data_IF_376488031201
#
_entry.id   IF_376488031201
#
_cell.length_a   1.000
_cell.length_b   1.000
_cell.length_c   1.000
_cell.angle_alpha   90.00
_cell.angle_beta   90.00
_cell.angle_gamma   90.00
#
_symmetry.space_group_name_H-M   'P 1'
#
loop_
_entity.id
_entity.type
_entity.pdbx_description
1 polymer ?
#
# COMPACT_ATOMS: atom_id res chain seq x y z
N UNK A 1 -3.89 17.13 2.68
CA UNK A 1 -3.54 17.67 1.47
C UNK A 1 -2.11 17.70 2.17
N UNK A 2 -1.11 17.52 1.49
CA UNK A 2 0.24 18.14 1.64
C UNK A 2 0.62 18.81 0.43
N UNK A 3 1.16 20.49 0.79
CA UNK A 3 1.20 21.04 -0.20
C UNK A 3 2.48 21.74 -0.07
N UNK A 4 3.52 21.11 -0.71
CA UNK A 4 5.00 21.25 -0.13
C UNK A 4 5.70 21.05 -2.31
N UNK A 5 6.60 22.15 -2.13
CA UNK A 5 7.36 22.30 -3.49
C UNK A 5 7.91 20.49 -4.02
N UNK A 6 8.39 20.58 -5.14
CA UNK A 6 8.90 19.44 -5.70
C UNK A 6 10.25 19.10 -4.86
N UNK A 7 11.03 20.20 -5.17
CA UNK A 7 12.77 19.92 -4.48
C UNK A 7 12.58 20.06 -2.92
N UNK A 8 11.45 19.85 -2.27
CA UNK A 8 11.10 19.88 -0.80
C UNK A 8 10.92 18.15 -0.66
N UNK A 9 10.11 18.07 -1.22
CA UNK A 9 9.02 16.61 -1.38
C UNK A 9 10.00 15.35 -1.92
N UNK A 10 11.35 15.89 -3.04
CA UNK A 10 12.64 15.09 -3.70
C UNK A 10 13.36 14.99 -2.66
N UNK A 11 14.02 16.01 -1.69
CA UNK A 11 14.55 16.13 -0.93
C UNK A 11 14.43 15.37 0.77
N UNK A 12 13.32 15.71 0.61
CA UNK A 12 13.08 14.85 2.57
C UNK A 12 11.92 14.07 2.53
N UNK A 13 10.70 13.78 1.49
CA UNK A 13 9.85 13.18 1.37
C UNK A 13 10.05 12.19 0.97
N UNK A 14 10.73 11.92 -0.32
CA UNK A 14 11.56 10.61 -1.18
C UNK A 14 12.41 10.29 -0.97
N UNK A 15 13.30 11.17 -0.35
CA UNK A 15 14.93 10.52 -0.07
C UNK A 15 14.87 9.41 0.62
N UNK A 16 13.88 9.20 1.62
CA UNK A 16 13.89 7.92 2.39
C UNK A 16 13.77 6.03 1.42
N UNK A 17 12.12 6.97 0.53
CA UNK A 17 11.86 6.02 -0.51
C UNK A 17 12.81 5.62 -0.91
N UNK A 18 14.04 6.57 -2.16
CA UNK A 18 14.92 6.20 -2.68
C UNK A 18 16.04 5.30 -2.37
N UNK A 19 16.26 5.55 -0.74
CA UNK A 19 17.30 4.59 -0.20
C UNK A 19 16.80 3.51 -0.14
N UNK A 20 15.21 3.24 0.26
CA UNK A 20 14.97 2.04 1.00
C UNK A 20 14.96 1.35 -0.66
N UNK A 21 13.99 1.72 -1.56
CA UNK A 21 13.85 1.42 -3.30
C UNK A 21 15.80 0.94 -3.30
N UNK A 22 16.65 1.58 -3.75
CA UNK A 22 18.32 1.06 -3.76
C UNK A 22 18.82 -0.02 -2.50
N UNK A 23 18.34 -0.17 -1.68
CA UNK A 23 18.74 -1.47 -0.91
C UNK A 23 17.69 -2.52 -0.67
N UNK A 24 16.51 -2.45 -1.86
CA UNK A 24 16.10 -3.62 -2.11
C UNK A 24 14.91 -3.90 -1.57
N UNK A 25 14.17 -3.20 -0.98
CA UNK A 25 12.85 -3.34 -0.07
C UNK A 25 12.24 -3.67 -1.08
N UNK A 26 11.42 -4.75 -0.58
CA UNK A 26 10.26 -5.68 -1.28
C UNK A 26 9.06 -5.86 -1.60
N UNK A 27 8.43 -4.62 -0.63
CA UNK A 27 7.00 -4.27 -0.65
C UNK A 27 6.63 -2.48 0.14
N UNK A 28 6.42 -1.21 -0.77
CA UNK A 28 5.88 -0.24 0.05
C UNK A 28 4.51 -0.38 -0.33
N UNK A 29 3.93 0.89 0.92
CA UNK A 29 2.79 0.88 1.37
C UNK A 29 2.04 2.33 0.61
N UNK A 30 1.07 2.43 -0.07
CA UNK A 30 0.30 4.05 -0.07
C UNK A 30 0.13 4.83 0.92
N UNK A 31 -0.24 5.88 0.49
CA UNK A 31 -0.71 6.68 1.79
C UNK A 31 -2.19 7.03 1.02
N UNK A 32 -3.34 7.33 1.94
CA UNK A 32 -4.87 7.73 1.25
C UNK A 32 -4.55 9.62 1.28
N UNK A 33 -3.05 9.84 0.96
CA UNK A 33 -2.98 11.62 1.07
C UNK A 33 -2.66 12.39 -0.33
N UNK A 34 -3.49 13.06 -0.37
CA UNK A 34 -3.08 14.59 -1.95
C UNK A 34 -1.80 15.10 -2.05
N UNK A 35 -1.11 14.95 -2.57
CA UNK A 35 0.23 16.00 -3.05
C UNK A 35 -0.05 16.83 -3.94
N UNK A 36 -0.23 17.77 -3.39
CA UNK A 36 -0.81 19.05 -4.84
C UNK A 36 0.53 19.51 -6.01
N UNK A 37 2.08 18.98 -5.20
CA UNK A 37 2.81 19.21 -6.35
C UNK A 37 2.82 17.54 -7.45
N UNK A 38 2.29 16.46 -7.13
CA UNK A 38 2.40 15.40 -7.97
C UNK A 38 1.19 15.27 -8.89
N UNK A 39 0.26 15.19 -7.80
CA UNK A 39 -1.18 14.71 -8.28
C UNK A 39 -2.20 15.64 -7.69
N UNK A 40 -2.72 16.66 -8.05
CA UNK A 40 -3.76 17.82 -7.03
C UNK A 40 -5.05 16.72 -7.25
N UNK A 41 -5.30 16.04 -7.93
CA UNK A 41 -6.46 15.50 -8.29
C UNK A 41 -7.02 13.88 -7.11
N UNK A 42 -5.79 13.66 -7.25
CA UNK A 42 -5.78 11.80 -6.71
C UNK A 42 -5.12 11.93 -5.95
N UNK A 43 -5.72 11.13 -4.69
CA UNK A 43 -4.58 10.69 -3.69
C UNK A 43 -3.49 9.65 -4.03
N UNK A 44 -2.45 9.63 -3.47
CA UNK A 44 -1.67 8.62 -3.92
C UNK A 44 -1.72 7.20 -4.26
N UNK A 45 -3.18 6.64 -3.36
CA UNK A 45 -3.20 5.09 -3.38
C UNK A 45 -4.03 5.11 -4.66
N UNK A 46 -4.79 5.70 -5.93
CA UNK A 46 -5.01 6.24 -6.85
C UNK A 46 -4.93 6.70 -7.74
N UNK A 47 -3.32 6.89 -7.67
CA UNK A 47 -2.56 7.93 -8.62
C UNK A 47 -1.99 7.39 -9.40
N UNK A 48 -2.47 7.18 -10.49
CA UNK A 48 -1.46 6.60 -12.04
C UNK A 48 0.03 7.49 -11.80
N UNK A 49 0.04 8.64 -12.08
CA UNK A 49 0.29 9.82 -11.53
C UNK A 49 2.07 9.50 -10.78
N UNK A 50 1.80 8.97 -9.42
CA UNK A 50 2.58 8.28 -8.36
C UNK A 50 2.72 7.24 -8.13
N UNK A 51 1.94 6.26 -8.84
CA UNK A 51 2.66 4.87 -8.76
C UNK A 51 3.75 4.31 -9.83
N UNK A 52 2.67 4.55 -10.57
CA UNK A 52 2.79 4.39 -12.04
C UNK A 52 4.07 5.36 -12.35
N UNK A 53 3.97 6.52 -12.92
CA UNK A 53 5.17 7.46 -13.06
C UNK A 53 6.05 7.86 -12.00
N UNK A 54 5.84 8.06 -11.22
CA UNK A 54 6.78 8.45 -10.05
C UNK A 54 7.48 7.08 -9.84
N UNK A 55 6.70 6.32 -8.89
CA UNK A 55 6.83 5.07 -8.09
C UNK A 55 7.96 3.90 -9.21
N UNK A 56 7.20 3.53 -10.26
CA UNK A 56 7.76 2.28 -11.04
C UNK A 56 8.35 3.07 -12.01
N UNK A 57 8.30 3.94 -12.97
CA UNK A 57 9.27 4.98 -14.00
C UNK A 57 10.24 5.72 -13.63
N UNK A 58 10.31 6.55 -12.66
CA UNK A 58 11.08 7.27 -12.26
C UNK A 58 12.09 7.02 -11.10
N UNK A 59 11.71 6.49 -10.17
CA UNK A 59 12.24 5.35 -8.83
C UNK A 59 12.69 4.28 -9.47
N UNK A 60 12.38 3.29 -10.66
CA UNK A 60 12.46 2.00 -10.78
C UNK A 60 11.88 0.96 -9.81
N UNK A 61 11.25 1.09 -8.95
CA UNK A 61 10.83 0.39 -8.34
C UNK A 61 9.87 -0.73 -9.00
N UNK A 62 10.27 -2.01 -8.70
CA UNK A 62 9.61 -3.31 -9.15
C UNK A 62 9.18 -3.95 -8.59
N UNK A 63 9.38 -3.96 -6.71
CA UNK A 63 8.44 -4.44 -5.74
C UNK A 63 7.06 -4.48 -5.47
N UNK A 64 6.59 -5.15 -4.40
CA UNK A 64 5.10 -4.83 -3.99
C UNK A 64 4.66 -3.57 -3.85
N UNK A 65 3.80 -3.24 -4.62
CA UNK A 65 2.68 -1.70 -4.24
C UNK A 65 1.19 -2.34 -3.32
N UNK A 66 1.62 -2.01 -2.14
CA UNK A 66 0.39 -2.48 -1.26
C UNK A 66 -0.46 -1.11 -1.00
N UNK A 67 -1.78 -1.08 -1.09
CA UNK A 67 -2.31 -0.04 -0.33
C UNK A 67 -2.78 0.11 1.32
N UNK A 68 -2.78 1.44 1.84
CA UNK A 68 -3.23 1.49 3.10
C UNK A 68 -4.70 0.86 2.98
N UNK A 69 -5.47 0.66 3.68
CA UNK A 69 -6.84 0.41 4.57
C UNK A 69 -7.57 1.02 4.11
N UNK A 70 -8.60 0.33 2.89
CA UNK A 70 -9.53 1.20 1.80
C UNK A 70 -10.89 1.58 2.65
N UNK A 71 -10.68 1.25 3.82
CA UNK A 71 -11.79 1.07 4.55
C UNK A 71 -11.56 2.47 5.27
N UNK A 72 -10.68 3.14 5.01
CA UNK A 72 -10.59 4.78 5.81
C UNK A 72 -11.49 5.67 5.21
N UNK A 73 -11.95 6.50 6.19
CA UNK A 73 -12.68 7.32 5.56
C UNK A 73 -12.19 8.44 4.91
N UNK A 74 -11.09 8.93 4.79
CA UNK A 74 -10.50 9.33 3.99
C UNK A 74 -10.58 8.97 2.27
N UNK A 75 -11.18 7.55 2.21
CA UNK A 75 -11.04 7.09 0.95
C UNK A 75 -12.83 6.93 0.48
N UNK A 76 -13.38 6.45 1.21
CA UNK A 76 -14.69 6.32 1.87
C UNK A 76 -15.57 7.20 1.22
N UNK A 77 -15.04 8.66 1.43
CA UNK A 77 -16.05 9.64 1.73
C UNK A 77 -16.40 9.75 -0.16
N UNK A 78 -15.34 9.35 -1.01
CA UNK A 78 -15.67 9.89 -2.43
C UNK A 78 -15.57 8.63 -3.65
N UNK A 79 -15.91 7.10 -3.01
CA UNK A 79 -16.14 6.35 -4.18
C UNK A 79 -16.34 5.44 -2.73
N UNK A 80 -17.03 4.16 -3.83
CA UNK A 80 -16.79 2.73 -2.73
C UNK A 80 -15.80 1.54 -3.07
N UNK A 81 -15.64 1.15 -1.96
CA UNK A 81 -14.47 0.29 -1.99
C UNK A 81 -14.06 -0.39 -3.15
N UNK A 82 -15.67 -0.65 -3.62
CA UNK A 82 -14.92 -1.64 -4.98
C UNK A 82 -14.08 -0.61 -6.09
N UNK A 83 -15.03 0.62 -6.16
CA UNK A 83 -14.31 1.85 -7.35
C UNK A 83 -12.78 1.91 -6.83
N UNK A 84 -12.48 2.14 -5.45
CA UNK A 84 -11.18 2.36 -4.91
C UNK A 84 -10.55 0.85 -5.36
N UNK A 85 -10.70 0.10 -5.74
CA UNK A 85 -10.05 -1.27 -5.45
C UNK A 85 -9.35 -1.39 -7.10
N UNK A 86 -10.49 -0.71 -7.99
CA UNK A 86 -10.05 -0.43 -9.26
C UNK A 86 -9.34 0.41 -9.89
N UNK A 87 -9.68 1.08 -9.11
CA UNK A 87 -8.56 2.52 -9.19
C UNK A 87 -7.28 2.41 -9.10
N UNK A 88 -7.12 1.88 -7.82
CA UNK A 88 -5.67 1.69 -7.32
C UNK A 88 -5.33 0.55 -8.02
N UNK A 89 -5.97 -0.49 -8.65
CA UNK A 89 -5.33 -1.35 -9.70
C UNK A 89 -4.45 -0.70 -11.10
N UNK A 90 -5.35 0.01 -11.32
CA UNK A 90 -5.37 0.65 -12.75
C UNK A 90 -4.31 1.83 -12.54
N UNK A 91 -4.19 2.13 -11.32
CA UNK A 91 -3.07 3.35 -11.11
C UNK A 91 -1.47 2.30 -10.56
N UNK A 92 -1.59 1.03 -10.77
CA UNK A 92 -0.56 0.51 -10.74
C UNK A 92 -0.16 -0.05 -9.17
N UNK A 93 -1.03 -0.17 -8.22
CA UNK A 93 -0.98 -1.06 -6.97
C UNK A 93 -1.06 -2.74 -7.24
N UNK A 94 -0.56 -3.67 -6.18
CA UNK A 94 -0.75 -4.93 -6.86
C UNK A 94 -1.45 -5.94 -5.50
N UNK A 95 -1.56 -4.79 -4.26
CA UNK A 95 -2.44 -5.92 -3.40
C UNK A 95 -3.04 -4.66 -2.94
N UNK A 96 -4.58 -4.78 -2.05
CA UNK A 96 -5.62 -4.02 -1.79
C UNK A 96 -5.69 -4.55 -0.19
N UNK A 97 -5.66 -3.64 0.70
CA UNK A 97 -6.22 -4.18 2.27
C UNK A 97 -7.33 -3.36 2.62
N UNK A 98 -8.35 -4.44 2.85
CA UNK A 98 -9.99 -4.29 3.03
C UNK A 98 -10.03 -4.39 4.93
N UNK A 99 -9.78 -4.12 5.60
CA UNK A 99 -9.14 -4.72 6.72
C UNK A 99 -10.27 -4.75 8.30
N UNK A 100 -11.56 -4.29 7.89
CA UNK A 100 -12.78 -4.47 9.07
C UNK A 100 -13.38 -5.02 8.67
N UNK A 101 -14.44 -4.93 7.28
CA UNK A 101 -15.71 -5.75 6.49
C UNK A 101 -15.11 -6.93 5.57
N UNK A 102 -15.44 -8.44 6.22
CA UNK A 102 -15.14 -9.61 5.46
C UNK A 102 -16.47 -8.92 3.66
N UNK A 103 -17.59 -8.42 3.89
CA UNK A 103 -18.57 -8.53 3.12
C UNK A 103 -17.94 -7.27 2.21
N UNK A 104 -17.18 -6.28 2.36
CA UNK A 104 -16.53 -5.18 1.41
C UNK A 104 -15.57 -6.30 0.93
N UNK A 105 -14.50 -6.98 1.42
CA UNK A 105 -13.72 -7.50 0.83
C UNK A 105 -13.87 -8.70 0.01
N UNK A 106 -14.69 -8.89 -0.11
CA UNK A 106 -15.71 -10.41 -1.08
C UNK A 106 -16.52 -8.93 -2.09
N UNK A 107 -16.85 -8.42 -1.84
CA UNK A 107 -17.18 -7.26 -2.85
C UNK A 107 -15.72 -6.76 -3.41
N UNK A 108 -15.60 -5.79 -3.15
CA UNK A 108 -13.75 -5.78 -4.15
C UNK A 108 -13.42 -7.17 -4.73
N UNK A 109 -13.15 -8.12 -4.37
CA UNK A 109 -12.72 -9.33 -5.30
C UNK A 109 -13.57 -9.82 -6.27
N UNK A 110 -14.94 -9.68 -5.82
CA UNK A 110 -15.92 -10.37 -6.93
C UNK A 110 -16.27 -8.82 -7.68
N UNK A 111 -15.81 -7.65 -7.82
CA UNK A 111 -15.74 -6.45 -8.47
C UNK A 111 -14.47 -6.67 -9.75
N UNK A 112 -12.98 -6.33 -9.14
CA UNK A 112 -12.00 -7.76 -10.01
C UNK A 112 -12.08 -8.37 -10.89
N UNK A 113 -13.07 -9.29 -10.14
CA UNK A 113 -13.29 -11.06 -11.08
C UNK A 113 -14.30 -10.25 -12.35
N UNK A 114 -14.88 -9.51 -12.17
CA UNK A 114 -16.01 -9.00 -13.15
C UNK A 114 -15.61 -7.85 -14.09
N UNK A 115 -14.66 -7.03 -13.23
CA UNK A 115 -13.72 -6.22 -14.26
C UNK A 115 -12.82 -6.72 -15.27
N UNK A 116 -12.40 -8.04 -15.09
CA UNK A 116 -11.10 -8.59 -15.66
C UNK A 116 -11.99 -9.63 -16.84
N UNK A 117 -13.97 -10.43 -16.64
CA UNK A 117 -14.56 -10.58 -17.23
C UNK A 117 -14.52 -9.37 -18.48
N UNK A 118 -15.31 -8.19 -17.87
CA UNK A 118 -16.32 -7.28 -18.63
C UNK A 118 -14.66 -6.26 -19.32
N UNK A 119 -13.34 -6.85 -19.45
CA UNK A 119 -12.32 -6.40 -19.76
C UNK A 119 -11.77 -4.66 -19.93
N UNK A 120 -12.69 -4.20 -18.49
CA UNK A 120 -12.11 -2.98 -17.89
C UNK A 120 -10.84 -2.69 -17.09
N UNK A 121 -10.63 -4.38 -16.70
CA UNK A 121 -9.75 -4.21 -16.25
C UNK A 121 -8.49 -5.00 -16.84
N UNK A 122 -7.36 -4.28 -17.34
CA UNK A 122 -6.26 -5.47 -18.40
C UNK A 122 -5.78 -6.46 -17.74
N UNK A 123 -5.83 -7.81 -18.17
CA UNK A 123 -5.11 -9.17 -18.14
C UNK A 123 -3.67 -8.93 -17.42
N UNK A 124 -3.14 -8.12 -18.40
CA UNK A 124 -1.81 -7.91 -18.06
C UNK A 124 -1.14 -7.12 -16.99
N UNK A 125 -2.02 -6.13 -16.60
CA UNK A 125 -2.11 -5.58 -15.43
C UNK A 125 -2.13 -6.37 -14.15
N UNK A 126 -3.14 -7.53 -14.20
CA UNK A 126 -3.07 -8.42 -13.02
C UNK A 126 -2.12 -9.31 -13.18
N UNK A 127 -1.63 -9.72 -14.29
CA UNK A 127 -0.62 -11.12 -14.12
C UNK A 127 0.73 -10.44 -13.71
N UNK A 128 1.07 -9.25 -13.97
CA UNK A 128 1.75 -8.33 -13.64
C UNK A 128 2.04 -8.04 -11.88
N UNK A 129 0.47 -7.82 -10.91
CA UNK A 129 0.50 -7.79 -10.03
C UNK A 129 0.64 -9.20 -9.70
N UNK A 130 0.13 -10.44 -9.83
CA UNK A 130 0.22 -11.98 -9.52
C UNK A 130 2.09 -12.16 -9.36
N UNK A 131 2.51 -11.88 -10.31
CA UNK A 131 3.70 -12.08 -10.51
C UNK A 131 5.06 -11.52 -9.23
N UNK A 132 4.70 -10.08 -8.96
CA UNK A 132 5.58 -9.83 -7.97
C UNK A 132 5.11 -10.62 -6.67
N UNK A 133 3.85 -10.22 -6.37
CA UNK A 133 3.58 -11.02 -5.07
C UNK A 133 4.04 -12.65 -4.91
N UNK A 134 3.65 -13.15 -6.19
CA UNK A 134 4.19 -14.72 -6.28
C UNK A 134 5.69 -14.80 -6.08
N UNK A 135 6.69 -13.97 -6.64
CA UNK A 135 7.64 -13.76 -6.55
C UNK A 135 8.31 -13.17 -4.87
N UNK A 136 7.42 -12.09 -4.58
CA UNK A 136 7.64 -12.07 -3.00
C UNK A 136 7.59 -13.14 -2.14
N UNK A 137 6.44 -14.01 -2.40
CA UNK A 137 6.05 -14.85 -1.66
C UNK A 137 7.20 -16.37 -1.37
N UNK A 138 7.34 -16.49 -2.50
CA UNK A 138 8.50 -17.75 -3.00
C UNK A 138 9.81 -17.34 -2.30
N UNK A 139 10.29 -15.58 -2.65
CA UNK A 139 11.77 -15.45 -1.31
C UNK A 139 11.45 -15.15 -0.08
N UNK A 140 10.23 -15.50 0.40
CA UNK A 140 10.09 -15.62 1.68
C UNK A 140 9.59 -16.86 2.72
N UNK A 141 9.24 -17.76 1.65
CA UNK A 141 8.95 -18.80 2.04
C UNK A 141 9.94 -20.18 1.91
N UNK A 142 11.69 -19.88 1.26
CA UNK A 142 12.14 -20.35 1.44
C UNK A 142 13.35 -19.98 2.33
N UNK A 143 13.12 -19.08 3.01
CA UNK A 143 13.81 -18.46 4.18
C UNK A 143 13.44 -19.27 5.53
N UNK A 144 14.24 -20.79 5.61
CA UNK A 144 13.56 -20.94 6.94
C UNK A 144 14.19 -19.87 8.49
N UNK A 145 13.49 -19.04 8.31
CA UNK A 145 13.82 -18.25 10.36
C UNK A 145 14.10 -19.04 11.38
N UNK A 146 14.57 -19.01 12.22
CA UNK A 146 14.08 -19.56 13.48
C UNK A 146 13.36 -19.57 14.38
N UNK A 147 12.47 -20.02 14.60
CA UNK A 147 11.58 -19.81 15.49
C UNK A 147 11.34 -18.46 16.38
N UNK A 148 11.02 -17.89 16.44
CA UNK A 148 11.31 -16.73 17.47
C UNK A 148 10.76 -17.44 18.76
N UNK A 149 11.75 -17.36 19.81
CA UNK A 149 10.92 -17.28 21.35
C UNK A 149 9.51 -16.77 21.59
N UNK A 150 8.45 -17.56 21.97
CA UNK A 150 7.43 -17.23 22.49
C UNK A 150 7.78 -15.76 22.57
N UNK A 151 6.33 -14.85 23.01
CA UNK A 151 6.55 -13.62 23.16
C UNK A 151 6.71 -13.73 24.89
N UNK A 152 7.16 -12.89 25.52
CA UNK A 152 7.00 -12.91 27.00
C UNK A 152 5.60 -12.00 27.39
N UNK A 153 4.91 -12.52 27.14
CA UNK A 153 3.62 -11.76 27.76
C UNK A 153 3.68 -10.88 28.92
N UNK A 154 3.91 -11.46 29.57
CA UNK A 154 4.27 -10.90 31.31
C UNK A 154 5.02 -9.30 30.87
N UNK A 155 6.15 -9.61 29.97
CA UNK A 155 7.24 -8.68 30.34
C UNK A 155 6.11 -7.03 29.51
N UNK A 156 6.04 -8.04 28.53
CA UNK A 156 5.11 -7.07 27.58
C UNK A 156 3.90 -5.99 28.00
N UNK A 157 3.26 -7.14 28.57
CA UNK A 157 1.61 -6.12 29.59
C UNK A 157 2.43 -5.64 30.31
N UNK A 158 3.15 -5.57 31.31
CA UNK A 158 4.29 -4.37 32.17
C UNK A 158 4.44 -3.16 31.41
N UNK A 159 5.37 -3.60 30.22
CA UNK A 159 5.33 -1.94 29.10
C UNK A 159 4.68 -1.47 29.30
N UNK A 160 3.23 -1.95 28.30
CA UNK A 160 2.00 -1.48 28.45
C UNK A 160 1.57 -0.91 29.32
N UNK A 161 1.44 -1.20 30.56
CA UNK A 161 0.67 -0.79 31.48
C UNK A 161 1.28 0.89 32.14
N UNK A 162 3.08 0.54 31.98
CA UNK A 162 4.02 1.27 32.33
C UNK A 162 3.98 3.01 31.09
N UNK A 163 3.61 2.50 30.02
CA UNK A 163 3.36 3.35 29.01
C UNK A 163 1.80 4.17 29.13
N UNK A 164 0.94 3.37 29.19
CA UNK A 164 -0.06 3.90 29.45
C UNK A 164 -0.29 4.75 31.18
N UNK A 165 0.35 4.52 32.17
CA UNK A 165 0.92 5.78 33.45
C UNK A 165 1.21 6.65 32.50
N UNK A 166 2.29 7.21 31.91
CA UNK A 166 3.00 7.91 31.25
C UNK A 166 2.03 8.63 30.85
N UNK A 167 1.05 8.17 29.39
CA UNK A 167 0.32 9.13 29.19
C UNK A 167 -1.02 9.75 30.01
N UNK A 168 -1.04 9.42 31.09
CA UNK A 168 -2.48 10.25 31.48
C UNK A 168 -1.89 11.06 33.02
N UNK A 169 -0.68 11.85 32.79
CA UNK A 169 -0.37 13.20 33.06
C UNK A 169 0.07 13.74 32.18
#
# INVERSE_FOLDING_TARGET
>A
MIDRGREELDRIDLYPFQQAIREGIEMLMTAHVRYSTLDPELPATISPTIITGLLRQQMHYDGVVVTDDLEMGAVVRHATVEQTVMNALNAGADMMLVCHTIELALAARDACLRAIENRTLSQQRVEEAVQRITTLRHAHQSRQEPALPPPKEHEHTQLVEEILRIRAY
#
